data_IF_945259129495
#
_entry.id   IF_945259129495
#
_cell.length_a   1.000
_cell.length_b   1.000
_cell.length_c   1.000
_cell.angle_alpha   90.00
_cell.angle_beta   90.00
_cell.angle_gamma   90.00
#
_symmetry.space_group_name_H-M   'P 1'
#
loop_
_entity.id
_entity.type
_entity.pdbx_description
1 polymer ?
#
# COMPACT_ATOMS: atom_id res chain seq x y z
N UNK A 1 -10.89 15.97 -0.74
CA UNK A 1 -9.15 15.84 -1.86
C UNK A 1 -8.69 14.77 -2.50
N UNK A 2 -8.26 14.08 -3.81
CA UNK A 2 -7.95 12.60 -3.77
C UNK A 2 -6.71 12.42 -3.46
N UNK A 3 -6.21 11.63 -2.24
CA UNK A 3 -4.92 11.22 -2.28
C UNK A 3 -4.00 11.17 -3.63
N UNK A 4 -3.26 11.61 -3.63
CA UNK A 4 -1.98 11.42 -4.90
C UNK A 4 -1.64 10.21 -5.24
N UNK A 5 -1.71 9.31 -6.26
CA UNK A 5 -1.64 8.34 -6.62
C UNK A 5 -2.26 7.48 -6.01
N UNK A 6 -3.79 7.01 -5.61
CA UNK A 6 -4.39 6.43 -5.25
C UNK A 6 -5.64 6.68 -6.53
N UNK A 7 -5.58 4.95 -7.04
CA UNK A 7 -6.86 4.78 -8.25
C UNK A 7 -7.98 4.88 -7.28
N UNK A 8 -9.18 5.22 -7.58
CA UNK A 8 -10.64 5.33 -7.80
C UNK A 8 -11.37 4.51 -8.30
N UNK A 9 -11.90 3.21 -7.99
CA UNK A 9 -12.61 2.15 -8.60
C UNK A 9 -13.75 1.92 -8.37
N UNK A 10 -14.80 1.42 -8.44
CA UNK A 10 -16.49 1.64 -8.29
C UNK A 10 -15.85 -0.45 -7.72
N UNK A 11 -16.46 -0.36 -6.54
CA UNK A 11 -16.11 -1.69 -5.66
C UNK A 11 -17.41 -2.05 -5.20
N UNK A 12 -17.99 -3.45 -5.99
CA UNK A 12 -19.07 -4.04 -5.99
C UNK A 12 -18.87 -4.70 -4.53
N UNK A 13 -19.21 -5.00 -3.00
CA UNK A 13 -19.11 -5.63 -2.42
C UNK A 13 -20.51 -5.74 -1.76
N UNK A 14 -20.55 -6.82 -0.63
CA UNK A 14 -21.94 -7.24 -0.04
C UNK A 14 -21.69 -6.29 0.92
N UNK A 15 -23.17 -5.67 1.19
CA UNK A 15 -23.28 -4.95 2.52
C UNK A 15 -22.91 -5.55 3.84
N UNK A 16 -23.40 -6.49 3.99
CA UNK A 16 -22.60 -7.22 4.93
C UNK A 16 -21.59 -7.24 5.36
N UNK A 17 -20.82 -7.66 4.48
CA UNK A 17 -19.27 -7.50 4.14
C UNK A 17 -18.59 -6.75 4.64
N UNK A 18 -19.13 -5.16 3.81
CA UNK A 18 -18.85 -3.77 4.19
C UNK A 18 -18.96 -3.27 5.76
N UNK A 19 -19.77 -3.93 6.01
CA UNK A 19 -20.06 -3.59 7.49
C UNK A 19 -19.64 -4.24 8.85
N UNK A 20 -18.68 -4.96 8.35
CA UNK A 20 -17.62 -5.94 9.02
C UNK A 20 -16.55 -5.32 8.90
N UNK A 21 -16.00 -5.12 8.05
CA UNK A 21 -14.63 -4.29 7.70
C UNK A 21 -14.96 -3.05 8.28
N UNK A 22 -16.13 -1.89 8.09
CA UNK A 22 -16.25 -0.87 9.04
C UNK A 22 -16.15 -1.20 10.56
N UNK A 23 -16.54 -2.19 11.21
CA UNK A 23 -16.30 -2.12 12.59
C UNK A 23 -14.96 -2.61 12.56
N UNK A 24 -14.20 -3.96 12.26
CA UNK A 24 -12.72 -3.79 11.89
C UNK A 24 -12.36 -2.67 12.26
N UNK A 25 -12.15 -1.81 11.18
CA UNK A 25 -11.82 -0.16 11.24
C UNK A 25 -12.07 0.65 11.96
N UNK A 26 -12.77 0.29 12.61
CA UNK A 26 -13.44 1.36 13.55
C UNK A 26 -12.44 1.00 14.89
N UNK A 27 -12.44 0.16 15.34
CA UNK A 27 -11.72 -1.12 16.15
C UNK A 27 -9.99 -0.38 16.16
N UNK A 28 -9.08 -0.39 15.06
CA UNK A 28 -7.68 0.04 14.49
C UNK A 28 -7.73 1.29 14.34
N UNK A 29 -8.80 1.93 14.27
CA UNK A 29 -8.71 3.67 14.49
C UNK A 29 -8.32 4.34 13.23
N UNK A 30 -9.09 3.17 11.91
CA UNK A 30 -8.73 4.04 10.89
C UNK A 30 -9.96 3.97 9.99
N UNK A 31 -9.05 4.62 8.71
CA UNK A 31 -10.27 4.34 7.36
C UNK A 31 -11.17 3.38 7.12
N UNK A 32 -12.10 3.29 7.10
CA UNK A 32 -12.58 1.73 5.69
C UNK A 32 -11.68 1.10 4.60
N UNK A 33 -11.45 2.34 4.23
CA UNK A 33 -10.47 2.31 2.47
C UNK A 33 -8.76 1.94 3.02
N UNK A 34 -8.40 2.32 4.14
CA UNK A 34 -7.01 1.93 4.64
C UNK A 34 -7.25 0.34 5.32
N UNK A 35 -8.09 0.22 5.75
CA UNK A 35 -8.67 -1.40 6.14
C UNK A 35 -9.09 -2.33 4.65
N UNK A 36 -9.48 -1.68 3.78
CA UNK A 36 -9.38 -2.41 2.62
C UNK A 36 -8.21 -3.05 2.12
N UNK A 37 -7.35 -1.65 1.90
CA UNK A 37 -5.84 -1.67 1.39
C UNK A 37 -5.07 -2.86 2.60
N UNK A 38 -4.99 -2.59 3.54
CA UNK A 38 -4.67 -3.69 4.32
C UNK A 38 -4.53 -4.97 4.11
N UNK A 39 -6.15 -5.14 3.92
CA UNK A 39 -6.40 -6.26 4.01
C UNK A 39 -6.28 -7.18 2.42
N UNK A 40 -5.88 -6.78 1.56
CA UNK A 40 -5.41 -6.75 0.28
C UNK A 40 -4.40 -7.23 -0.03
N UNK A 41 -3.68 -6.09 0.77
CA UNK A 41 -1.88 -6.43 0.83
C UNK A 41 -1.74 -7.63 1.69
N UNK A 42 -2.44 -7.88 2.84
CA UNK A 42 -2.22 -9.01 3.36
C UNK A 42 -2.78 -10.43 2.36
N UNK A 43 -3.89 -10.08 2.07
CA UNK A 43 -3.65 -11.15 0.77
C UNK A 43 -3.18 -11.74 -0.53
N UNK A 44 -2.46 -10.71 -0.60
CA UNK A 44 -1.25 -10.72 -1.89
C UNK A 44 -0.01 -11.67 -0.87
N UNK A 45 0.52 -11.03 0.45
CA UNK A 45 1.33 -11.46 0.98
C UNK A 45 1.12 -12.72 1.09
N UNK A 46 -0.27 -13.21 1.72
CA UNK A 46 -0.11 -14.64 1.87
C UNK A 46 0.30 -16.14 0.39
N UNK A 47 -0.54 -15.08 -0.28
CA UNK A 47 -0.11 -15.75 -1.95
C UNK A 47 1.48 -15.32 -2.49
N UNK A 48 2.25 -15.05 -1.32
CA UNK A 48 3.75 -15.21 -2.23
C UNK A 48 3.89 -13.76 -2.93
N UNK A 49 2.84 -12.85 -3.10
CA UNK A 49 2.69 -11.69 -3.95
C UNK A 49 3.63 -10.07 -3.10
N UNK A 50 4.37 -10.03 -3.43
CA UNK A 50 4.88 -8.72 -2.63
C UNK A 50 4.37 -7.35 -3.16
N UNK A 51 3.55 -6.20 -3.16
CA UNK A 51 3.42 -5.28 -3.60
C UNK A 51 3.97 -4.35 -2.68
N UNK A 52 5.02 -3.77 -3.58
CA UNK A 52 5.48 -2.00 -3.07
C UNK A 52 5.24 -1.29 -2.57
N UNK A 53 5.28 -0.35 -1.50
CA UNK A 53 4.66 0.69 -1.05
C UNK A 53 5.49 1.96 -1.64
N UNK A 54 5.07 2.86 -1.98
CA UNK A 54 5.14 4.30 -2.94
C UNK A 54 6.47 5.05 -1.78
N UNK A 55 6.66 4.36 -0.59
CA UNK A 55 7.92 4.67 0.24
C UNK A 55 8.93 4.03 -0.05
N UNK A 56 8.95 2.62 -0.62
CA UNK A 56 9.83 2.10 -0.41
C UNK A 56 10.97 1.86 -1.95
N UNK A 57 10.11 2.58 -2.92
CA UNK A 57 10.71 2.76 -4.30
C UNK A 57 11.66 3.37 -4.16
N UNK A 58 11.21 4.47 -3.51
CA UNK A 58 12.79 5.90 -3.55
C UNK A 58 13.53 5.71 -2.75
N UNK A 59 14.21 4.85 -1.73
CA UNK A 59 15.09 4.25 -1.29
C UNK A 59 16.10 3.16 -1.69
N UNK A 60 15.74 2.44 -2.46
CA UNK A 60 16.11 1.14 -3.53
C UNK A 60 17.08 1.96 -4.96
N UNK A 61 16.84 3.41 -5.18
CA UNK A 61 17.47 4.06 -6.24
C UNK A 61 18.56 5.63 -6.00
N UNK A 62 18.84 4.88 -4.64
CA UNK A 62 20.10 5.85 -3.92
C UNK A 62 21.44 5.09 -3.69
N UNK A 63 21.78 3.96 -4.42
CA UNK A 63 23.01 3.67 -3.89
C UNK A 63 23.44 3.05 -6.00
N UNK A 64 23.88 3.75 -6.67
CA UNK A 64 24.84 3.66 -7.97
C UNK A 64 24.98 5.17 -8.23
N UNK A 65 26.34 5.83 -7.55
CA UNK A 65 26.78 6.46 -8.37
C UNK A 65 27.91 7.51 -7.63
N UNK A 66 28.49 6.71 -7.01
CA UNK A 66 30.20 7.03 -6.81
C UNK A 66 31.23 6.71 -6.92
N UNK A 67 31.39 6.43 -8.14
CA UNK A 67 33.34 5.92 -8.20
C UNK A 67 34.18 7.34 -8.61
N UNK A 68 35.14 6.95 -7.55
CA UNK A 68 36.12 8.16 -7.31
C UNK A 68 36.98 8.21 -8.38
N UNK A 69 37.01 8.95 -9.49
CA UNK A 69 38.15 9.50 -10.46
C UNK A 69 38.95 10.30 -10.11
N UNK A 70 40.11 9.69 -9.54
CA UNK A 70 41.54 10.05 -8.88
C UNK A 70 42.55 9.60 -8.92
N UNK A 71 43.05 9.33 -10.51
CA UNK A 71 43.93 8.82 -10.70
C UNK A 71 44.73 10.21 -11.87
N UNK A 72 45.79 10.62 -11.43
CA UNK A 72 46.21 11.66 -12.37
C UNK A 72 48.06 12.15 -11.96
#
# INVERSE_FOLDING_TARGET
MASPGKKSFPLRIDPLLWNEIERMAAQELRSANAQVEYLLRQALKQQGRHVPTAKSDVDANVNDDTQPDGQS
#
